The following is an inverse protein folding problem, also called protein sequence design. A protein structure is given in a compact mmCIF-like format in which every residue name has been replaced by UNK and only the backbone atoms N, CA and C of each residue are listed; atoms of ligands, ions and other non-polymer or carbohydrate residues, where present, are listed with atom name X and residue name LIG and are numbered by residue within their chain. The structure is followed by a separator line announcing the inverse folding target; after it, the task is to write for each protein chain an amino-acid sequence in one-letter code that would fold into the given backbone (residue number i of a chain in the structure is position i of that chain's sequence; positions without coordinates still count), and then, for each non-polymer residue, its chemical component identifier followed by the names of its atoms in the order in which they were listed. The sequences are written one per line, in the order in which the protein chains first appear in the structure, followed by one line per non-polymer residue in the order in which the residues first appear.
data_IF_802560354806
#
_entry.id   IF_802560354806
#
_cell.length_a   1.000
_cell.length_b   1.000
_cell.length_c   1.000
_cell.angle_alpha   90.00
_cell.angle_beta   90.00
_cell.angle_gamma   90.00
#
_symmetry.space_group_name_H-M   'P 1'
#
loop_
_entity.id
_entity.type
_entity.pdbx_description
1 polymer ?
#
# COMPACT_ATOMS: atom_id res chain seq x y z
N UNK A 1 -3.22 -23.44 21.21
CA UNK A 1 -2.15 -22.84 20.39
C UNK A 1 -0.70 -22.79 20.86
N UNK A 2 0.22 -23.14 19.95
CA UNK A 2 1.86 -23.10 20.31
C UNK A 2 1.89 -21.74 20.40
N UNK A 3 2.68 -21.31 21.41
CA UNK A 3 3.48 -19.78 21.58
C UNK A 3 4.40 -20.05 20.57
N UNK A 4 4.22 -19.12 19.56
CA UNK A 4 5.15 -18.56 18.55
C UNK A 4 6.16 -17.60 19.06
N UNK A 5 6.41 -17.22 20.47
CA UNK A 5 7.53 -16.51 21.53
C UNK A 5 7.68 -14.60 20.60
N UNK A 6 6.66 -14.14 19.67
CA UNK A 6 6.43 -12.70 19.48
C UNK A 6 6.27 -12.28 20.51
N UNK A 7 7.02 -10.90 20.28
CA UNK A 7 6.76 -9.91 21.14
C UNK A 7 5.26 -9.14 20.76
N UNK A 8 4.65 -9.08 19.51
CA UNK A 8 3.57 -8.95 19.24
C UNK A 8 4.22 -8.85 17.43
N UNK A 9 2.20 -9.03 16.98
CA UNK A 9 1.70 -9.20 15.38
C UNK A 9 1.76 -7.91 14.82
N UNK A 10 2.87 -8.00 13.78
CA UNK A 10 2.78 -6.65 13.04
C UNK A 10 1.65 -6.25 11.98
N UNK A 11 1.60 -7.80 11.21
CA UNK A 11 0.99 -7.40 10.15
C UNK A 11 -0.06 -8.79 9.82
N UNK A 12 -0.80 -9.07 9.26
CA UNK A 12 -1.42 -10.19 8.88
C UNK A 12 -2.57 -10.12 7.61
N UNK A 13 -2.72 -11.03 6.73
CA UNK A 13 -3.25 -10.72 5.82
C UNK A 13 -3.62 -12.48 5.16
N UNK A 14 -5.26 -12.44 5.27
CA UNK A 14 -5.78 -13.73 4.42
C UNK A 14 -5.45 -14.01 2.62
N UNK A 15 -5.05 -15.05 2.20
CA UNK A 15 -5.17 -15.44 1.40
C UNK A 15 -6.41 -15.07 0.18
N UNK A 16 -6.53 -15.16 -1.14
CA UNK A 16 -7.79 -14.72 -1.97
C UNK A 16 -8.87 -15.98 -1.72
N UNK A 17 -8.54 -16.70 -1.70
CA UNK A 17 -9.71 -18.01 -1.16
C UNK A 17 -9.96 -17.68 0.54
N UNK A 18 -9.39 -17.59 0.96
CA UNK A 18 -9.66 -16.90 3.09
C UNK A 18 -9.29 -18.66 3.54
N UNK A 19 -8.46 -19.39 2.77
CA UNK A 19 -8.12 -20.58 3.47
C UNK A 19 -6.85 -20.16 4.10
N UNK A 20 -6.00 -20.20 4.14
CA UNK A 20 -4.47 -19.13 4.72
C UNK A 20 -4.96 -18.11 5.10
N UNK A 21 -3.62 -17.88 6.17
CA UNK A 21 -3.93 -16.74 7.04
C UNK A 21 -1.98 -16.94 7.19
N UNK A 22 -1.48 -15.81 6.35
CA UNK A 22 0.10 -14.85 6.57
C UNK A 22 -0.17 -14.18 7.60
N UNK A 23 0.72 -14.26 8.76
CA UNK A 23 0.73 -13.43 9.94
C UNK A 23 2.51 -13.42 9.56
N UNK A 24 2.84 -12.40 10.32
CA UNK A 24 4.03 -11.26 10.44
C UNK A 24 4.30 -10.74 11.48
N UNK A 25 5.29 -11.66 12.77
CA UNK A 25 5.06 -11.40 14.01
C UNK A 25 6.90 -10.68 14.24
N UNK A 26 6.91 -10.36 15.42
CA UNK A 26 8.37 -9.34 16.01
C UNK A 26 8.83 -10.06 16.87
N UNK A 27 9.96 -10.58 17.16
CA UNK A 27 10.98 -11.05 18.02
C UNK A 27 11.79 -9.69 18.36
N UNK A 28 11.63 -9.04 19.77
CA UNK A 28 12.37 -8.11 20.19
C UNK A 28 13.64 -8.60 21.05
N UNK A 29 15.00 -8.38 20.80
CA UNK A 29 15.85 -9.39 21.52
C UNK A 29 16.50 -8.22 21.99
N UNK A 30 17.69 -8.72 22.96
CA UNK A 30 18.31 -7.65 23.85
C UNK A 30 19.30 -6.68 22.93
N UNK A 31 19.50 -5.60 23.30
CA UNK A 31 20.39 -4.35 22.64
C UNK A 31 19.73 -3.99 21.06
N UNK A 32 18.24 -3.67 21.46
CA UNK A 32 17.72 -3.26 20.12
C UNK A 32 17.49 -4.19 18.75
N UNK A 33 18.14 -5.55 19.37
CA UNK A 33 18.29 -6.43 17.96
C UNK A 33 16.70 -7.18 17.65
N UNK A 34 16.30 -6.58 16.52
CA UNK A 34 14.71 -6.85 16.53
C UNK A 34 15.04 -7.99 14.92
N UNK A 35 14.29 -8.65 14.94
CA UNK A 35 13.89 -10.03 14.01
C UNK A 35 12.13 -10.04 14.01
N UNK A 36 12.09 -10.58 12.49
CA UNK A 36 10.82 -11.10 12.18
C UNK A 36 10.71 -12.08 12.11
N UNK A 37 9.49 -12.36 11.53
CA UNK A 37 9.38 -13.97 11.04
C UNK A 37 7.71 -13.91 10.34
N UNK A 38 7.61 -14.36 9.36
CA UNK A 38 6.49 -14.59 8.42
C UNK A 38 6.03 -16.12 8.93
N UNK A 39 4.53 -16.58 9.26
CA UNK A 39 4.21 -17.93 9.52
C UNK A 39 3.03 -17.84 8.12
N UNK A 40 2.48 -18.98 7.59
CA UNK A 40 1.59 -19.17 7.09
C UNK A 40 1.00 -20.44 8.27
N UNK A 41 -0.58 -20.22 8.39
CA UNK A 41 -1.49 -20.64 9.18
C UNK A 41 -2.63 -21.07 8.31
N UNK A 42 -3.11 -22.72 8.20
CA UNK A 42 -3.68 -23.18 7.61
C UNK A 42 -5.13 -22.49 8.19
N UNK A 43 -6.49 -22.24 8.08
CA UNK A 43 -7.33 -21.57 8.69
C UNK A 43 -8.31 -23.10 9.07
N UNK A 44 -8.27 -24.02 8.23
CA UNK A 44 -9.06 -25.45 8.73
C UNK A 44 -8.71 -26.07 9.37
N UNK A 45 -7.67 -26.01 10.10
CA UNK A 45 -6.98 -26.85 11.31
C UNK A 45 -6.17 -26.40 11.59
N UNK A 46 -5.81 -24.71 11.64
CA UNK A 46 -5.01 -24.27 12.71
C UNK A 46 -3.22 -24.78 12.77
N UNK A 47 -3.08 -25.18 11.74
CA UNK A 47 -2.14 -25.63 11.61
C UNK A 47 -0.62 -25.14 10.81
N UNK A 48 0.46 -25.11 11.50
CA UNK A 48 1.71 -23.69 11.03
C UNK A 48 2.31 -24.53 9.55
N UNK A 49 2.17 -24.39 8.61
CA UNK A 49 2.38 -24.90 7.50
C UNK A 49 3.72 -24.12 6.97
N UNK A 50 3.90 -22.87 6.93
CA UNK A 50 5.65 -22.39 6.76
C UNK A 50 5.97 -21.21 7.40
N UNK A 51 7.10 -21.29 7.55
CA UNK A 51 7.90 -19.96 8.58
C UNK A 51 9.50 -19.50 7.38
N UNK A 52 9.19 -18.42 7.71
CA UNK A 52 9.97 -17.76 6.53
C UNK A 52 10.80 -16.35 7.80
N UNK A 53 11.96 -16.38 8.29
CA UNK A 53 13.03 -15.82 8.62
C UNK A 53 12.81 -13.93 7.78
N UNK A 54 12.58 -13.05 8.76
CA UNK A 54 12.75 -11.39 7.76
C UNK A 54 13.55 -10.87 8.81
N UNK A 55 14.78 -10.55 8.68
CA UNK A 55 16.24 -10.14 9.47
C UNK A 55 16.53 -8.66 8.13
N UNK A 56 16.13 -7.54 8.68
CA UNK A 56 15.33 -7.10 9.54
C UNK A 56 13.77 -7.54 9.40
N UNK A 57 12.78 -7.15 10.54
CA UNK A 57 11.21 -7.22 10.47
C UNK A 57 10.40 -6.21 9.33
N UNK A 58 11.82 -5.55 8.60
CA UNK A 58 10.85 -4.21 8.04
C UNK A 58 9.50 -4.79 6.43
N UNK A 59 10.13 -5.80 6.15
CA UNK A 59 8.88 -6.35 4.95
C UNK A 59 7.66 -7.12 4.99
N UNK A 60 6.73 -6.29 5.57
CA UNK A 60 5.87 -7.21 6.32
C UNK A 60 5.00 -8.43 5.46
N UNK A 61 5.48 -8.67 4.23
CA UNK A 61 5.40 -9.41 3.47
C UNK A 61 3.68 -9.76 2.67
N UNK A 62 3.68 -10.19 2.22
CA UNK A 62 2.03 -10.30 0.88
C UNK A 62 1.79 -11.37 -0.24
N UNK A 63 1.04 -12.17 -0.26
CA UNK A 63 0.48 -13.35 -0.97
C UNK A 63 0.68 -12.91 -2.71
N UNK A 64 1.36 -13.50 -3.64
CA UNK A 64 1.78 -13.07 -4.47
C UNK A 64 0.80 -14.35 -5.71
N UNK A 65 0.40 -15.33 -5.00
CA UNK A 65 -1.21 -16.63 -5.26
C UNK A 65 -1.57 -16.93 -4.28
N UNK A 66 -2.34 -18.04 -4.29
CA UNK A 66 -3.23 -18.64 -3.14
C UNK A 66 -2.00 -19.24 -2.60
N UNK A 67 -0.86 -19.82 -3.12
CA UNK A 67 0.26 -20.97 -2.34
C UNK A 67 1.37 -20.17 -2.36
N UNK A 68 1.52 -18.84 -2.60
CA UNK A 68 3.23 -18.54 -2.67
C UNK A 68 3.03 -17.30 -2.34
N UNK A 69 4.13 -16.55 -1.44
CA UNK A 69 4.10 -15.39 -1.17
C UNK A 69 5.27 -14.85 -0.87
N UNK A 70 5.70 -13.76 -0.88
CA UNK A 70 6.89 -12.49 -1.33
C UNK A 70 7.21 -12.06 0.18
N UNK A 71 8.45 -12.64 0.65
CA UNK A 71 9.13 -11.84 2.17
C UNK A 71 10.41 -11.06 1.79
N UNK A 72 10.84 -10.59 2.53
CA UNK A 72 12.27 -9.83 2.52
C UNK A 72 13.25 -9.62 3.07
N UNK A 73 14.23 -9.63 3.13
CA UNK A 73 15.63 -9.28 3.98
C UNK A 73 16.39 -8.35 3.30
N UNK A 74 16.61 -7.68 4.40
CA UNK A 74 18.02 -6.31 4.27
C UNK A 74 19.10 -6.79 4.50
N UNK A 75 19.92 -6.12 3.32
CA UNK A 75 21.35 -6.52 3.96
C UNK A 75 21.67 -5.09 3.43
N UNK A 76 23.25 -4.69 5.03
CA UNK A 76 23.61 -3.41 5.15
C UNK A 76 25.04 -3.50 3.80
N UNK A 77 24.78 -2.02 3.19
CA UNK A 77 26.23 -2.49 2.01
C UNK A 77 27.11 -1.75 2.63
N UNK A 78 26.73 -0.15 2.87
CA UNK A 78 27.26 0.59 3.22
C UNK A 78 26.90 1.69 4.74
N UNK A 79 27.19 2.42 4.60
CA UNK A 79 27.01 3.55 5.97
C UNK A 79 25.51 3.78 6.10
N UNK A 80 25.19 4.29 5.00
CA UNK A 80 23.96 4.63 5.34
C UNK A 80 22.92 3.85 3.80
N UNK A 81 23.65 3.02 3.26
CA UNK A 81 22.93 2.11 2.10
C UNK A 81 23.16 0.67 2.32
N UNK A 82 22.22 0.16 2.15
CA UNK A 82 21.23 -1.14 1.74
C UNK A 82 20.73 -1.79 1.10
N UNK A 83 20.40 -3.26 0.63
CA UNK A 83 19.47 -3.43 -0.11
C UNK A 83 18.76 -4.50 0.20
N UNK A 84 17.52 -4.24 -0.29
CA UNK A 84 16.78 -5.06 0.30
C UNK A 84 16.12 -6.30 -1.27
N UNK A 85 16.48 -7.09 -0.42
CA UNK A 85 16.47 -8.98 -1.35
C UNK A 85 15.03 -9.20 -1.39
N UNK A 86 14.03 -9.40 -2.15
CA UNK A 86 12.72 -9.79 -2.06
C UNK A 86 12.58 -11.43 -2.65
N UNK A 87 12.31 -12.35 -2.13
CA UNK A 87 12.41 -13.46 -2.16
C UNK A 87 10.78 -14.15 -2.50
N UNK A 88 10.75 -15.02 -3.37
CA UNK A 88 9.59 -15.93 -3.48
C UNK A 88 9.20 -17.22 -2.64
N UNK A 89 8.48 -17.10 -1.51
CA UNK A 89 8.24 -18.72 -0.95
C UNK A 89 7.27 -19.12 -1.21
N UNK A 90 6.99 -21.03 -1.10
CA UNK A 90 5.75 -22.02 -0.94
C UNK A 90 4.93 -21.53 0.27
N UNK A 91 3.48 -21.17 0.50
CA UNK A 91 3.00 -21.76 1.43
C UNK A 91 2.82 -23.06 2.60
N UNK A 92 3.37 -23.88 1.52
CA UNK A 92 3.53 -25.67 2.18
C UNK A 92 4.75 -25.85 1.87
N UNK A 93 5.34 -25.68 3.62
CA UNK A 93 6.96 -26.32 3.75
C UNK A 93 6.50 -27.19 4.68
N UNK A 94 8.16 -27.94 4.98
CA UNK A 94 8.15 -28.57 6.35
C UNK A 94 8.50 -27.63 7.14
N UNK A 95 7.52 -27.49 8.73
CA UNK A 95 8.14 -26.56 9.83
C UNK A 95 9.94 -26.47 10.25
N UNK A 96 10.33 -27.95 9.69
CA UNK A 96 11.98 -27.80 10.11
C UNK A 96 12.98 -27.48 9.14
N UNK A 97 12.17 -26.79 8.03
CA UNK A 97 12.60 -26.38 7.34
C UNK A 97 13.35 -24.63 7.39
N UNK A 98 13.13 -23.99 8.62
CA UNK A 98 13.32 -22.79 9.17
C UNK A 98 14.78 -22.28 8.62
N UNK A 99 15.89 -23.16 7.94
CA UNK A 99 16.98 -22.52 7.62
C UNK A 99 17.23 -22.96 6.08
N UNK A 100 16.14 -23.11 5.44
CA UNK A 100 16.20 -23.79 4.36
C UNK A 100 15.08 -23.18 3.11
N UNK A 101 15.32 -21.69 3.14
CA UNK A 101 14.25 -21.60 2.62
C UNK A 101 13.94 -20.18 1.69
N UNK A 102 14.97 -20.42 0.82
CA UNK A 102 14.42 -19.39 -0.44
C UNK A 102 13.86 -20.09 -1.68
N UNK A 103 12.77 -20.32 -2.13
CA UNK A 103 12.70 -20.78 -3.37
C UNK A 103 13.22 -20.22 -4.51
N UNK A 104 13.22 -18.56 -4.73
CA UNK A 104 13.79 -17.60 -5.80
C UNK A 104 13.90 -16.65 -5.29
N UNK A 105 15.19 -15.89 -5.63
CA UNK A 105 14.91 -14.71 -5.11
C UNK A 105 14.31 -13.98 -6.76
N UNK A 106 13.43 -12.79 -6.06
CA UNK A 106 12.46 -12.19 -7.21
C UNK A 106 12.93 -10.98 -7.58
N UNK A 107 13.65 -10.12 -6.81
CA UNK A 107 14.01 -8.40 -7.47
C UNK A 107 15.46 -8.43 -6.29
N UNK A 108 16.42 -7.48 -6.25
CA UNK A 108 17.37 -7.33 -5.39
C UNK A 108 17.12 -5.62 -5.61
N UNK A 109 16.55 -4.74 -4.74
CA UNK A 109 16.87 -3.09 -4.86
C UNK A 109 17.58 -2.43 -4.21
N UNK A 110 17.96 -1.37 -4.53
CA UNK A 110 19.09 -0.58 -3.78
C UNK A 110 18.49 0.42 -2.48
N UNK A 111 18.79 0.44 -2.00
CA UNK A 111 18.23 1.73 -0.92
C UNK A 111 19.04 2.65 -0.25
N UNK A 112 18.96 3.57 -0.43
CA UNK A 112 19.89 4.78 0.46
C UNK A 112 19.19 6.03 1.16
N UNK A 113 20.33 5.95 1.63
CA UNK A 113 19.85 7.03 2.78
C UNK A 113 19.27 6.81 3.98
N UNK A 114 19.40 5.51 4.41
CA UNK A 114 18.69 4.47 5.14
C UNK A 114 17.46 4.15 5.75
N UNK A 115 16.71 4.41 4.31
CA UNK A 115 15.64 3.80 3.61
C UNK A 115 15.31 2.09 3.17
N UNK A 116 14.44 1.79 3.50
CA UNK A 116 13.68 0.49 3.30
C UNK A 116 12.45 -0.13 3.18
N UNK A 117 12.53 -1.09 2.34
CA UNK A 117 11.55 -1.11 1.63
C UNK A 117 10.40 -1.95 3.18
N UNK A 118 9.34 -1.62 3.07
CA UNK A 118 9.04 -1.90 4.15
C UNK A 118 7.36 -2.63 3.78
N UNK A 119 5.78 -1.65 3.65
CA UNK A 119 4.86 -2.41 3.20
C UNK A 119 5.21 -3.06 1.53
N UNK A 120 4.62 -3.96 1.36
CA UNK A 120 4.91 -4.67 0.09
C UNK A 120 3.32 -5.21 0.30
N UNK A 121 2.67 -5.17 -1.95
CA UNK A 121 1.82 -5.88 -2.13
C UNK A 121 1.84 -5.93 -3.37
N UNK A 122 0.85 -6.47 -3.81
CA UNK A 122 0.49 -7.36 -5.09
C UNK A 122 -0.41 -6.89 -5.86
N UNK A 123 -0.74 -6.45 -7.04
CA UNK A 123 -1.71 -5.44 -7.65
C UNK A 123 -1.93 -6.42 -9.29
N UNK A 124 -2.95 -7.09 -9.35
CA UNK A 124 -3.12 -8.23 -10.31
C UNK A 124 -4.16 -7.20 -11.28
N UNK A 125 -3.32 -6.51 -12.28
CA UNK A 125 -3.68 -5.29 -12.84
C UNK A 125 -4.37 -6.09 -14.44
N UNK A 126 -4.33 -7.44 -14.46
CA UNK A 126 -5.12 -8.86 -15.40
C UNK A 126 -6.55 -7.93 -16.31
N UNK A 127 -7.38 -7.28 -14.95
CA UNK A 127 -8.91 -6.92 -15.17
C UNK A 127 -9.01 -5.73 -15.07
N UNK A 128 -8.08 -4.46 -15.41
CA UNK A 128 -8.52 -3.22 -15.77
C UNK A 128 -9.57 -3.10 -16.73
N UNK A 129 -9.40 -4.01 -17.51
CA UNK A 129 -10.72 -3.32 -18.91
C UNK A 129 -11.77 -4.84 -18.72
N UNK A 130 -12.48 -4.96 -18.02
CA UNK A 130 -13.67 -6.14 -17.97
C UNK A 130 -14.41 -5.13 -17.30
N UNK A 131 -15.18 -5.42 -18.34
CA UNK A 131 -16.61 -4.38 -17.64
C UNK A 131 -17.51 -4.25 -16.83
N UNK A 132 -17.04 -5.59 -15.49
CA UNK A 132 -18.10 -5.35 -14.56
C UNK A 132 -17.13 -4.94 -13.47
N UNK A 133 -17.26 -3.90 -12.77
CA UNK A 133 -17.88 -3.40 -11.22
C UNK A 133 -17.30 -1.60 -11.44
N UNK A 134 -17.47 -0.43 -12.78
CA UNK A 134 -17.43 0.41 -12.24
C UNK A 134 -18.53 1.68 -12.69
N UNK A 135 -18.86 0.98 -13.98
CA UNK A 135 -19.94 1.93 -14.86
C UNK A 135 -21.67 1.89 -14.93
N UNK A 136 -22.58 0.97 -14.52
CA UNK A 136 -23.43 0.99 -15.00
C UNK A 136 -24.43 2.14 -13.94
N UNK A 137 -24.35 2.84 -13.93
CA UNK A 137 -25.05 3.80 -13.18
C UNK A 137 -25.39 5.35 -14.32
N UNK A 138 -26.40 4.61 -14.92
CA UNK A 138 -27.16 5.40 -16.19
C UNK A 138 -26.79 6.99 -16.76
N UNK A 139 -26.15 6.08 -17.81
CA UNK A 139 -26.90 7.49 -19.72
C UNK A 139 -28.64 7.33 -19.66
N UNK A 140 -29.06 7.07 -18.76
CA UNK A 140 -30.83 6.78 -18.89
C UNK A 140 -31.16 8.62 -18.79
N UNK A 141 -31.46 9.32 -19.73
CA UNK A 141 -31.93 10.51 -19.54
C UNK A 141 -33.16 10.38 -18.22
N UNK A 142 -32.47 11.37 -17.60
CA UNK A 142 -33.56 12.09 -16.17
C UNK A 142 -33.89 13.08 -16.94
N UNK A 143 -35.29 13.53 -16.96
CA UNK A 143 -35.98 14.89 -17.38
C UNK A 143 -34.80 16.38 -16.44
N UNK A 144 -35.15 17.12 -16.85
CA UNK A 144 -34.16 18.65 -15.83
C UNK A 144 -35.06 18.18 -14.62
N UNK A 145 -35.12 18.50 -13.32
CA UNK A 145 -35.39 18.75 -12.26
C UNK A 145 -34.41 19.99 -11.90
N UNK A 146 -35.75 21.01 -12.30
CA UNK A 146 -35.24 22.54 -11.30
C UNK A 146 -34.76 22.96 -10.32
N UNK A 147 -32.95 23.28 -10.47
CA UNK A 147 -32.49 24.24 -9.61
C UNK A 147 -32.37 25.30 -9.79
N UNK A 148 -33.18 25.56 -8.67
CA UNK A 148 -33.07 27.76 -7.52
C UNK A 148 -31.73 28.05 -8.63
N UNK A 149 -31.78 29.19 -9.62
CA UNK A 149 -30.72 29.79 -9.90
C UNK A 149 -30.17 30.95 -8.73
N UNK A 150 -28.84 30.56 -8.01
CA UNK A 150 -28.37 32.12 -7.93
C UNK A 150 -27.35 32.18 -7.90
N UNK A 151 -26.91 32.66 -9.56
CA UNK A 151 -25.72 33.59 -10.07
C UNK A 151 -25.17 34.21 -10.00
N UNK A 152 -23.92 34.27 -10.07
CA UNK A 152 -22.46 35.55 -10.11
C UNK A 152 -21.90 34.80 -11.25
N UNK A 153 -22.01 35.66 -12.35
CA UNK A 153 -21.14 35.65 -13.96
C UNK A 153 -19.33 36.18 -13.00
N UNK A 154 -18.76 35.29 -13.41
CA UNK A 154 -17.33 36.26 -14.33
C UNK A 154 -16.54 35.49 -14.86
N UNK A 155 -16.54 35.60 -16.21
CA UNK A 155 -15.53 35.13 -17.60
C UNK A 155 -14.30 35.27 -17.19
N UNK A 156 -13.32 34.31 -17.30
CA UNK A 156 -12.25 34.32 -18.36
C UNK A 156 -11.38 33.62 -18.59
N UNK A 157 -10.70 33.10 -19.76
CA UNK A 157 -9.78 32.73 -20.44
C UNK A 157 -8.08 32.91 -20.41
N UNK A 158 -7.38 32.27 -20.30
CA UNK A 158 -5.86 32.05 -20.83
C UNK A 158 -5.57 30.82 -21.05
N UNK A 159 -5.09 30.68 -22.17
CA UNK A 159 -3.96 29.61 -22.42
C UNK A 159 -2.76 29.88 -22.08
N UNK A 160 -2.09 29.44 -21.75
CA UNK A 160 -0.56 29.11 -21.52
C UNK A 160 0.02 28.12 -22.46
N UNK A 161 1.69 28.51 -22.82
CA UNK A 161 1.90 27.77 -24.02
C UNK A 161 2.45 26.04 -23.25
N UNK A 162 2.38 25.23 -23.99
CA UNK A 162 3.13 23.75 -24.22
C UNK A 162 4.29 23.63 -23.95
N UNK A 163 5.13 24.23 -22.68
CA UNK A 163 6.54 23.75 -22.11
C UNK A 163 6.75 22.25 -22.96
N UNK A 164 7.97 22.32 -23.98
CA UNK A 164 8.35 20.53 -24.50
C UNK A 164 9.34 20.38 -23.27
N UNK A 165 9.59 19.22 -23.11
CA UNK A 165 10.15 18.60 -21.93
C UNK A 165 11.68 18.34 -22.38
N UNK A 166 13.27 18.60 -22.01
CA UNK A 166 14.16 19.19 -22.12
C UNK A 166 14.68 17.40 -22.09
N UNK A 167 15.83 17.40 -23.05
CA UNK A 167 16.45 16.10 -23.66
C UNK A 167 18.38 15.76 -23.09
N UNK A 168 17.90 16.99 -21.91
CA UNK A 168 19.05 17.24 -21.44
C UNK A 168 19.90 16.66 -20.11
N UNK A 169 19.18 15.51 -19.40
CA UNK A 169 19.28 14.86 -18.25
C UNK A 169 20.97 13.94 -18.35
N UNK A 170 20.42 13.19 -19.44
CA UNK A 170 21.96 12.32 -19.60
C UNK A 170 23.71 12.89 -19.78
N UNK A 171 23.26 14.07 -20.57
CA UNK A 171 24.83 14.79 -20.75
C UNK A 171 25.00 15.36 -19.68
N UNK A 172 24.59 16.00 -18.56
CA UNK A 172 24.65 16.58 -17.13
C UNK A 172 25.25 15.44 -16.48
N UNK A 173 24.97 14.45 -16.58
CA UNK A 173 25.29 13.18 -15.88
C UNK A 173 26.41 12.74 -15.72
N UNK A 174 27.34 12.32 -17.01
CA UNK A 174 28.71 12.62 -17.61
C UNK A 174 29.49 13.45 -17.16
N UNK A 175 29.12 14.92 -17.70
CA UNK A 175 29.72 15.85 -17.39
C UNK A 175 30.39 16.46 -15.84
N UNK A 176 28.96 16.12 -15.11
CA UNK A 176 29.39 15.97 -13.61
C UNK A 176 30.61 15.35 -12.96
N UNK A 177 30.00 13.88 -13.28
CA UNK A 177 30.86 12.68 -13.14
C UNK A 177 32.31 12.75 -13.35
N UNK A 178 31.97 13.16 -14.78
CA UNK A 178 33.87 13.10 -15.40
C UNK A 178 34.75 14.72 -14.76
N UNK A 179 33.78 15.30 -14.24
CA UNK A 179 34.39 16.50 -13.39
C UNK A 179 34.52 16.65 -12.08
N UNK A 180 33.83 15.76 -11.45
CA UNK A 180 34.50 14.56 -10.18
C UNK A 180 35.68 13.97 -10.25
N UNK A 181 36.04 13.38 -11.14
CA UNK A 181 37.27 12.44 -11.75
C UNK A 181 38.47 13.38 -11.66
N UNK A 182 38.26 14.15 -12.37
CA UNK A 182 39.34 15.44 -12.35
C UNK A 182 39.16 16.15 -11.64
N UNK A 183 39.27 16.94 -9.92
CA UNK A 183 39.35 17.43 -9.36
C UNK A 183 39.67 16.64 -7.92
N UNK A 184 41.29 17.10 -7.20
CA UNK A 184 41.39 16.50 -6.37
C UNK A 184 40.43 16.93 -4.93
N UNK A 185 39.27 16.56 -5.24
CA UNK A 185 38.37 16.43 -3.91
C UNK A 185 38.00 15.34 -2.88
N UNK A 186 38.95 14.75 -2.02
CA UNK A 186 38.32 13.77 -1.17
C UNK A 186 36.74 13.98 -0.90
N UNK A 187 36.16 13.59 -1.17
CA UNK A 187 34.20 13.64 -0.38
C UNK A 187 34.30 12.76 -0.41
N UNK A 188 33.51 12.98 1.62
CA UNK A 188 33.06 11.49 2.37
C UNK A 188 32.22 11.01 1.50
N UNK A 189 31.94 9.44 1.77
CA UNK A 189 31.33 8.48 0.47
C UNK A 189 29.91 8.82 1.28
N UNK A 190 29.36 9.27 2.09
CA UNK A 190 28.41 10.36 2.68
C UNK A 190 27.50 10.79 1.92
N UNK A 191 28.50 12.14 1.08
CA UNK A 191 28.33 13.19 0.40
C UNK A 191 27.96 12.23 -0.79
N UNK A 192 28.44 11.76 -1.30
CA UNK A 192 28.59 11.32 -2.35
C UNK A 192 27.31 10.22 -2.39
N UNK A 193 26.67 9.21 -1.62
CA UNK A 193 25.67 9.01 -1.38
C UNK A 193 24.42 9.66 -1.22
N UNK A 194 24.53 10.52 -1.14
CA UNK A 194 23.52 11.79 -0.73
C UNK A 194 23.39 12.36 -1.90
N UNK A 195 24.45 12.71 -2.62
CA UNK A 195 24.20 13.49 -3.97
C UNK A 195 23.55 12.43 -4.98
N UNK A 196 24.08 11.06 -4.62
CA UNK A 196 23.38 9.75 -5.78
C UNK A 196 22.08 10.07 -5.61
N UNK A 197 21.60 9.86 -4.38
CA UNK A 197 20.02 9.79 -4.20
C UNK A 197 19.18 11.02 -4.70
N UNK A 198 19.70 11.92 -4.42
CA UNK A 198 18.97 13.61 -4.81
C UNK A 198 19.51 13.32 -6.51
N UNK A 199 19.77 12.89 -7.25
CA UNK A 199 19.74 12.79 -9.03
C UNK A 199 18.79 11.15 -9.00
N UNK A 200 18.67 10.52 -8.06
CA UNK A 200 17.29 9.35 -8.52
C UNK A 200 16.48 9.48 -7.94
N UNK A 201 16.28 10.70 -6.67
CA UNK A 201 14.88 11.38 -6.72
C UNK A 201 13.87 11.95 -7.60
N UNK A 202 14.60 12.68 -8.52
CA UNK A 202 14.58 13.24 -9.60
C UNK A 202 13.44 12.72 -10.81
N UNK A 203 13.62 11.42 -10.51
CA UNK A 203 12.65 10.31 -10.87
C UNK A 203 12.29 10.63 -12.32
N UNK A 204 12.85 10.35 -13.79
CA UNK A 204 12.16 9.47 -14.77
C UNK A 204 11.05 8.27 -14.57
N UNK A 205 9.84 8.15 -14.30
CA UNK A 205 8.94 7.39 -15.00
C UNK A 205 8.99 6.91 -16.13
N UNK A 206 9.27 5.35 -16.60
CA UNK A 206 9.33 4.96 -17.55
C UNK A 206 7.71 5.24 -18.16
N UNK A 207 7.44 5.20 -19.23
CA UNK A 207 5.73 5.34 -19.15
C UNK A 207 5.22 3.76 -19.47
N UNK A 208 4.13 3.98 -19.22
CA UNK A 208 3.36 2.42 -18.65
C UNK A 208 3.82 1.77 -20.39
N UNK A 209 4.41 0.60 -20.10
CA UNK A 209 4.38 -0.20 -21.81
C UNK A 209 3.26 -0.55 -21.84
N UNK A 210 2.17 -0.51 -23.22
CA UNK A 210 1.42 -0.75 -23.58
C UNK A 210 1.25 -2.88 -24.11
N UNK A 211 1.36 -3.17 -23.03
CA UNK A 211 1.32 -4.74 -23.29
C UNK A 211 0.01 -5.39 -22.95
N UNK A 212 -0.37 -6.23 -23.54
CA UNK A 212 -1.33 -6.67 -23.62
C UNK A 212 -1.75 -8.09 -22.25
N UNK A 213 -0.22 -8.50 -21.80
CA UNK A 213 -0.28 -9.19 -20.66
C UNK A 213 -0.76 -9.57 -19.46
N UNK A 214 -1.42 -10.46 -18.77
CA UNK A 214 -1.51 -10.29 -17.05
C UNK A 214 -0.39 -9.47 -16.74
N UNK A 215 -0.63 -8.37 -16.11
CA UNK A 215 0.47 -7.47 -15.73
C UNK A 215 0.19 -7.73 -14.05
N UNK A 216 0.69 -8.69 -13.64
CA UNK A 216 1.06 -8.16 -11.89
C UNK A 216 1.96 -7.24 -12.03
N UNK A 217 1.78 -6.52 -11.04
CA UNK A 217 2.62 -5.26 -10.30
C UNK A 217 3.29 -5.83 -8.63
N UNK A 218 4.34 -5.94 -8.20
CA UNK A 218 4.88 -5.05 -7.07
C UNK A 218 4.84 -3.93 -6.89
N UNK A 219 4.00 -3.64 -5.73
CA UNK A 219 3.98 -2.29 -5.63
C UNK A 219 4.64 -2.40 -3.92
N UNK A 220 5.28 -1.50 -3.67
CA UNK A 220 5.90 -1.58 -2.16
C UNK A 220 6.65 0.60 -1.49
N UNK A 221 6.24 0.55 -0.38
CA UNK A 221 7.17 1.72 0.08
C UNK A 221 8.26 1.53 0.08
N UNK A 222 9.30 2.67 -0.33
CA UNK A 222 10.55 2.99 -0.73
C UNK A 222 10.65 4.38 -0.72
N UNK A 223 12.08 4.91 -0.46
CA UNK A 223 12.29 6.09 -0.69
C UNK A 223 13.84 6.73 -1.01
N UNK A 224 14.70 7.49 -1.46
CA UNK A 224 15.90 7.45 -1.22
C UNK A 224 16.64 9.04 -0.69
N UNK A 225 15.72 9.97 -0.03
CA UNK A 225 15.96 11.28 0.40
C UNK A 225 15.73 10.78 2.08
N UNK A 226 15.28 10.29 2.51
CA UNK A 226 14.62 9.95 3.82
C UNK A 226 15.76 8.67 4.51
N UNK A 227 15.55 8.40 5.47
CA UNK A 227 15.03 6.92 6.17
C UNK A 227 13.71 6.34 6.03
N UNK A 228 12.60 7.46 6.24
CA UNK A 228 10.84 7.33 5.89
C UNK A 228 10.77 7.23 4.85
N UNK A 229 9.74 6.02 4.60
CA UNK A 229 9.34 5.97 2.98
C UNK A 229 8.62 6.97 2.22
N UNK A 230 8.90 7.84 1.61
CA UNK A 230 8.43 9.06 0.62
C UNK A 230 7.84 8.86 -0.67
N UNK A 231 8.44 7.43 -1.22
CA UNK A 231 8.30 6.91 -2.79
C UNK A 231 7.55 5.83 -2.81
N UNK A 232 6.49 5.47 -4.05
CA UNK A 232 6.16 4.12 -4.10
C UNK A 232 6.92 3.77 -4.90
N UNK A 233 7.79 2.29 -5.24
CA UNK A 233 7.91 1.43 -6.07
C UNK A 233 7.37 0.27 -6.29
N UNK A 234 7.42 0.62 -7.98
CA UNK A 234 6.41 0.06 -9.11
C UNK A 234 6.93 -1.05 -9.65
N UNK A 235 7.53 -2.45 -9.98
CA UNK A 235 8.23 -3.34 -10.43
C UNK A 235 7.13 -4.18 -11.26
N UNK A 236 6.81 -4.36 -12.59
CA UNK A 236 6.63 -5.45 -13.14
C UNK A 236 7.21 -6.79 -12.47
N UNK A 237 6.01 -8.03 -12.42
CA UNK A 237 6.27 -8.99 -11.99
C UNK A 237 6.34 -10.27 -13.08
N UNK A 238 7.31 -10.62 -13.67
CA UNK A 238 6.59 -11.35 -15.34
C UNK A 238 6.49 -12.83 -15.01
N UNK A 239 5.79 -13.76 -15.68
CA UNK A 239 4.93 -14.60 -15.22
C UNK A 239 5.90 -15.64 -15.01
N UNK A 240 6.84 -16.16 -15.88
CA UNK A 240 8.19 -16.48 -15.43
C UNK A 240 8.81 -16.51 -14.43
N UNK A 241 8.66 -15.56 -13.46
CA UNK A 241 9.39 -15.37 -11.80
C UNK A 241 8.55 -15.31 -10.94
N UNK A 242 6.35 -15.97 -11.43
CA UNK A 242 6.19 -16.00 -10.25
C UNK A 242 6.07 -17.68 -10.14
N UNK A 243 6.39 -18.05 -10.82
CA UNK A 243 6.80 -19.63 -10.30
C UNK A 243 8.19 -20.43 -9.68
N UNK A 244 8.35 -20.84 -9.18
CA UNK A 244 9.15 -21.82 -8.19
C UNK A 244 10.29 -22.33 -9.22
N UNK A 245 9.38 -23.13 -10.67
CA UNK A 245 10.07 -24.10 -11.41
C UNK A 245 10.57 -22.62 -12.30
N UNK A 246 11.76 -23.23 -12.44
CA UNK A 246 12.92 -22.38 -13.73
C UNK A 246 14.22 -22.45 -13.17
N UNK A 247 15.18 -21.51 -13.97
CA UNK A 247 16.11 -21.28 -13.60
C UNK A 247 16.11 -20.44 -12.31
N UNK A 248 17.47 -20.44 -11.43
CA UNK A 248 17.23 -19.35 -10.55
C UNK A 248 18.04 -17.61 -11.21
N UNK A 249 17.06 -17.11 -11.08
CA UNK A 249 17.25 -15.48 -11.43
C UNK A 249 18.41 -15.28 -10.95
N UNK A 250 19.33 -15.37 -12.25
CA UNK A 250 20.82 -14.83 -12.28
C UNK A 250 21.78 -15.67 -13.13
N UNK A 251 20.90 -16.33 -14.20
CA UNK A 251 22.22 -17.24 -15.23
C UNK A 251 22.05 -15.99 -16.29
N UNK A 252 20.97 -15.19 -16.46
CA UNK A 252 20.78 -14.91 -18.41
C UNK A 252 20.99 -12.58 -17.63
N UNK A 253 21.80 -12.75 -16.48
CA UNK A 253 21.83 -11.13 -16.03
C UNK A 253 23.09 -10.70 -16.82
N UNK A 254 23.58 -9.28 -17.53
CA UNK A 254 24.13 -9.06 -17.62
C UNK A 254 25.17 -8.34 -16.74
N UNK A 255 26.59 -9.21 -16.84
CA UNK A 255 27.50 -9.19 -15.51
C UNK A 255 27.42 -7.66 -14.96
N UNK A 256 27.20 -6.70 -15.59
CA UNK A 256 27.41 -5.69 -15.04
C UNK A 256 26.79 -4.80 -14.04
N UNK A 257 25.22 -5.52 -13.99
CA UNK A 257 23.72 -4.73 -13.15
C UNK A 257 23.41 -5.94 -12.17
N UNK A 258 24.23 -5.45 -11.25
CA UNK A 258 23.98 -5.67 -9.63
C UNK A 258 22.39 -5.78 -8.86
N UNK A 259 22.13 -4.15 -9.18
CA UNK A 259 20.53 -4.17 -8.52
C UNK A 259 19.85 -4.17 -9.78
N UNK A 260 18.48 -4.22 -9.39
CA UNK A 260 16.81 -4.95 -10.16
C UNK A 260 16.52 -3.09 -10.48
N UNK A 261 16.31 -2.50 -11.32
CA UNK A 261 16.30 -1.11 -11.75
C UNK A 261 14.17 -1.27 -11.94
N UNK A 262 13.82 0.01 -10.79
CA UNK A 262 12.42 -0.02 -10.95
C UNK A 262 11.73 0.55 -12.10
N UNK A 263 10.12 -0.19 -12.46
CA UNK A 263 9.48 0.08 -13.61
C UNK A 263 8.86 1.60 -13.45
N UNK A 264 8.30 1.72 -12.21
CA UNK A 264 7.76 3.21 -11.90
C UNK A 264 7.75 3.78 -10.55
N UNK A 265 8.42 4.65 -10.37
CA UNK A 265 8.52 5.20 -8.87
C UNK A 265 7.45 6.62 -8.81
N UNK A 266 6.49 6.64 -7.96
CA UNK A 266 5.78 7.61 -7.24
C UNK A 266 6.05 8.26 -6.48
N UNK A 267 6.34 9.59 -6.44
CA UNK A 267 7.35 10.49 -5.48
C UNK A 267 6.16 11.29 -4.20
N UNK A 268 5.82 11.50 -3.35
CA UNK A 268 4.52 11.48 -2.77
C UNK A 268 4.56 12.57 -1.96
N UNK A 269 6.31 13.23 -2.04
CA UNK A 269 6.34 14.69 -0.99
C UNK A 269 5.85 14.77 0.41
N UNK A 270 5.83 13.63 0.93
CA UNK A 270 5.71 13.33 2.79
C UNK A 270 5.92 11.87 2.91
N UNK A 271 5.80 11.70 4.37
CA UNK A 271 5.79 10.15 4.62
C UNK A 271 4.65 9.38 4.48
N UNK A 272 4.68 8.38 4.09
CA UNK A 272 3.67 7.24 3.65
C UNK A 272 3.75 6.56 5.08
N UNK A 273 2.38 6.66 5.53
CA UNK A 273 1.99 6.02 6.71
C UNK A 273 1.08 4.47 6.09
N UNK A 274 1.16 4.52 5.57
CA UNK A 274 -0.21 3.06 4.96
C UNK A 274 -0.47 3.08 3.45
N UNK A 275 -1.10 2.38 3.01
CA UNK A 275 -1.70 1.79 1.82
C UNK A 275 -2.49 1.12 1.84
N UNK A 276 -3.24 0.96 0.67
CA UNK A 276 -4.89 -0.32 0.51
C UNK A 276 -4.74 -0.19 -1.16
N UNK A 277 -4.59 -1.43 -1.38
CA UNK A 277 -5.38 -1.66 -2.85
C UNK A 277 -7.11 -1.82 -2.84
N UNK A 278 -7.84 -1.17 -3.78
CA UNK A 278 -9.07 -1.16 -4.35
C UNK A 278 -9.32 -3.25 -4.72
N UNK A 279 -10.22 -3.93 -4.41
CA UNK A 279 -10.55 -4.52 -4.52
C UNK A 279 -10.53 -5.29 -6.28
N UNK A 280 -10.45 -4.64 -6.83
CA UNK A 280 -10.12 -4.63 -8.09
C UNK A 280 -9.02 -4.42 -9.03
N UNK A 281 -7.47 -3.69 -7.84
CA UNK A 281 -6.72 -3.78 -7.83
C UNK A 281 -6.46 -2.48 -8.52
N UNK A 282 -7.27 -1.29 -9.22
CA UNK A 282 -7.17 -0.83 -10.44
C UNK A 282 -6.43 0.61 -9.42
N UNK A 283 -6.80 1.00 -8.00
CA UNK A 283 -6.47 1.93 -7.60
C UNK A 283 -5.54 1.78 -6.07
N UNK A 284 -4.88 2.81 -5.93
CA UNK A 284 -4.16 2.29 -4.99
C UNK A 284 -4.10 3.96 -4.10
N UNK A 285 -4.68 3.05 -2.14
CA UNK A 285 -4.86 3.99 -1.51
C UNK A 285 -3.54 4.52 -0.72
N UNK A 286 -3.30 5.71 -0.07
CA UNK A 286 -1.93 5.74 0.33
C UNK A 286 -2.11 7.29 1.00
N UNK A 287 -2.37 6.42 2.64
CA UNK A 287 -2.10 7.54 3.57
C UNK A 287 -1.01 8.17 3.82
N UNK A 288 -1.03 9.77 3.55
CA UNK A 288 0.75 10.30 3.31
C UNK A 288 0.68 11.66 4.78
N UNK A 289 1.34 12.17 4.96
CA UNK A 289 1.73 13.10 5.67
C UNK A 289 2.72 14.35 5.03
N UNK A 290 2.22 15.38 4.56
CA UNK A 290 2.89 15.85 3.69
C UNK A 290 3.93 16.80 4.19
N UNK A 291 5.20 16.88 3.99
CA UNK A 291 6.08 17.75 3.68
C UNK A 291 5.77 19.25 3.40
N UNK A 292 6.24 20.01 4.12
CA UNK A 292 5.62 21.93 3.63
C UNK A 292 5.98 22.19 1.92
N UNK A 293 5.38 22.98 1.78
CA UNK A 293 5.38 22.91 -0.01
C UNK A 293 7.06 23.77 -0.34
N UNK A 294 7.90 23.05 -1.32
CA UNK A 294 8.94 23.88 -1.28
C UNK A 294 9.76 23.67 -0.28
N UNK A 295 10.15 22.69 0.77
CA UNK A 295 10.76 21.63 0.98
C UNK A 295 11.97 21.20 0.44
N UNK A 296 13.28 21.31 0.77
CA UNK A 296 14.49 20.73 0.13
C UNK A 296 14.81 19.37 1.24
N UNK A 297 15.07 18.03 1.46
CA UNK A 297 15.88 17.28 2.49
C UNK A 297 17.14 17.45 1.89
N UNK A 298 17.74 18.29 2.70
CA UNK A 298 19.15 18.61 2.97
C UNK A 298 20.15 17.59 3.82
N UNK A 299 19.65 17.26 4.85
CA UNK A 299 20.14 15.60 5.73
C UNK A 299 19.32 14.64 5.41
N UNK A 300 19.57 13.73 5.10
CA UNK A 300 18.37 12.73 5.24
C UNK A 300 18.27 11.53 6.89
N UNK A 301 18.89 12.61 7.66
CA UNK A 301 18.56 12.23 9.34
C UNK A 301 17.83 12.85 9.65
N UNK A 302 17.84 14.21 9.14
CA UNK A 302 16.99 15.44 9.83
C UNK A 302 15.53 15.98 8.90
N UNK A 303 14.77 15.19 8.47
CA UNK A 303 13.70 15.00 7.59
C UNK A 303 13.21 16.35 8.04
N UNK A 304 12.59 17.15 6.90
CA UNK A 304 11.40 18.31 6.91
C UNK A 304 10.48 17.49 8.34
N UNK A 305 9.55 18.85 8.72
CA UNK A 305 8.23 18.76 9.94
C UNK A 305 7.17 18.11 9.06
N UNK A 306 6.41 17.25 9.65
CA UNK A 306 5.24 16.49 8.30
C UNK A 306 4.18 17.26 9.04
N UNK A 307 3.31 17.42 8.30
CA UNK A 307 1.56 17.97 8.56
C UNK A 307 1.09 16.90 10.08
N UNK A 308 0.26 17.14 10.50
CA UNK A 308 -0.88 16.82 11.42
C UNK A 308 -2.26 15.85 10.78
N UNK A 309 -1.91 16.14 10.00
CA UNK A 309 -3.60 16.29 8.63
C UNK A 309 -2.69 15.14 7.67
N UNK A 310 -3.60 14.22 7.75
CA UNK A 310 -3.43 12.59 6.75
C UNK A 310 -3.69 13.20 5.45
N UNK A 311 -3.34 13.35 4.41
CA UNK A 311 -4.00 13.34 2.94
C UNK A 311 -4.05 11.46 2.73
N UNK A 312 -5.15 11.14 2.21
CA UNK A 312 -5.52 9.85 1.60
C UNK A 312 -5.29 9.74 -0.03
N UNK A 313 -4.44 9.79 -0.32
CA UNK A 313 -3.91 9.81 -2.00
C UNK A 313 -4.34 8.80 -2.39
N UNK A 314 -5.03 8.87 -3.91
CA UNK A 314 -5.60 8.23 -4.80
C UNK A 314 -4.36 8.15 -6.19
N UNK A 315 -4.00 6.39 -6.44
CA UNK A 315 -3.01 6.45 -7.49
C UNK A 315 -4.36 5.59 -8.87
N UNK A 316 -4.38 6.41 -9.57
CA UNK A 316 -4.86 5.04 -10.78
C UNK A 316 -3.62 4.35 -11.10
N UNK A 317 -3.43 2.67 -11.25
CA UNK A 317 -2.54 1.94 -11.46
C UNK A 317 -2.42 1.31 -12.90
N UNK A 318 -3.32 2.16 -13.83
CA UNK A 318 -3.65 1.75 -14.77
C UNK A 318 -3.07 3.35 -15.48
N UNK A 319 -2.76 4.21 -15.68
CA UNK A 319 -2.26 5.57 -16.11
C UNK A 319 -1.31 5.61 -15.33
N UNK A 320 -0.72 5.08 -14.06
CA UNK A 320 -0.01 5.10 -12.94
C UNK A 320 0.47 7.03 -12.45
N UNK A 321 -0.76 7.68 -12.24
CA UNK A 321 -0.74 9.37 -12.00
C UNK A 321 -2.18 9.35 -11.11
N UNK A 322 -1.90 10.29 -10.16
CA UNK A 322 -2.68 10.54 -8.69
C UNK A 322 -3.88 11.06 -9.50
N UNK A 323 -5.49 10.20 -9.10
CA UNK A 323 -6.20 10.95 -9.12
C UNK A 323 -6.90 11.92 -8.31
N UNK A 324 -6.94 13.40 -9.23
CA UNK A 324 -7.24 14.66 -8.47
C UNK A 324 -7.94 14.43 -7.49
N UNK A 325 -7.56 15.11 -6.23
CA UNK A 325 -8.35 15.12 -4.60
C UNK A 325 -8.13 14.04 -3.33
N UNK A 326 -7.36 14.46 -2.74
CA UNK A 326 -7.33 14.02 -1.95
C UNK A 326 -7.99 13.86 -0.71
N UNK A 327 -8.23 12.57 0.19
CA UNK A 327 -9.42 12.49 0.81
C UNK A 327 -8.84 12.78 1.93
N UNK A 328 -9.35 13.78 2.66
CA UNK A 328 -9.26 14.60 4.50
C UNK A 328 -9.67 14.58 5.24
N UNK A 329 -9.81 14.14 6.48
CA UNK A 329 -10.70 14.46 7.06
C UNK A 329 -9.23 13.75 9.11
N UNK A 330 -8.48 13.33 8.35
CA UNK A 330 -8.49 12.49 9.60
C UNK A 330 -6.71 12.71 9.92
N UNK A 331 -6.13 12.68 11.40
CA UNK A 331 -5.08 13.08 11.91
C UNK A 331 -4.22 12.12 12.36
N UNK A 332 -2.81 12.58 12.67
CA UNK A 332 -1.42 12.17 13.14
C UNK A 332 -0.65 12.62 13.97
N UNK A 333 -0.21 12.93 15.24
CA UNK A 333 0.47 13.91 15.93
C UNK A 333 2.25 12.71 16.33
N UNK A 334 2.02 11.47 15.77
CA UNK A 334 3.84 10.82 16.08
C UNK A 334 4.46 11.88 15.25
N UNK A 335 5.70 12.07 15.99
CA UNK A 335 6.44 12.74 14.72
C UNK A 335 7.52 12.24 13.72
N UNK A 336 8.04 13.05 13.44
CA UNK A 336 8.68 12.38 11.63
C UNK A 336 9.90 11.28 12.20
N UNK A 337 10.66 11.60 13.54
CA UNK A 337 11.56 10.85 14.06
C UNK A 337 10.77 9.18 14.56
N UNK A 338 9.68 8.95 14.74
CA UNK A 338 9.33 7.69 15.03
C UNK A 338 8.51 7.06 13.62
N UNK A 339 8.87 5.45 14.04
CA UNK A 339 7.85 5.02 13.17
C UNK A 339 6.56 4.34 13.08
N UNK A 340 5.19 4.85 12.71
CA UNK A 340 4.01 4.50 12.74
C UNK A 340 3.11 4.21 11.29
N UNK A 341 2.68 3.35 11.92
CA UNK A 341 1.51 2.56 10.36
C UNK A 341 0.34 2.73 11.02
N UNK A 342 -0.58 3.16 9.67
CA UNK A 342 -1.88 3.18 9.73
C UNK A 342 -2.86 2.68 8.70
N UNK A 343 -3.02 1.28 9.17
CA UNK A 343 -3.65 0.00 8.43
C UNK A 343 -5.23 0.52 7.72
N UNK A 344 -5.19 1.37 6.93
CA UNK A 344 -6.58 1.50 6.14
C UNK A 344 -6.95 0.35 5.27
N UNK A 345 -8.27 0.15 4.58
CA UNK A 345 -8.65 -0.85 4.08
C UNK A 345 -9.93 -0.23 2.74
N UNK A 346 -10.26 -1.18 1.75
CA UNK A 346 -10.96 -0.39 0.94
C UNK A 346 -12.15 -1.56 0.75
N UNK A 347 -12.91 -1.15 0.49
CA UNK A 347 -14.35 -1.95 -0.10
C UNK A 347 -14.72 -1.90 -1.35
N UNK A 348 -15.32 -2.03 -2.17
CA UNK A 348 -16.28 -1.45 -2.93
C UNK A 348 -16.49 -0.28 -2.88
N UNK A 349 -17.30 0.37 -2.61
CA UNK A 349 -17.86 1.68 -3.01
C UNK A 349 -17.14 2.51 -1.43
N UNK A 350 -16.52 1.44 -0.23
CA UNK A 350 -16.08 3.08 0.56
C UNK A 350 -14.06 2.21 0.94
N UNK A 351 -13.64 3.52 1.24
CA UNK A 351 -12.27 3.20 1.86
C UNK A 351 -12.47 3.93 3.23
N UNK A 352 -11.18 3.30 4.23
CA UNK A 352 -11.62 3.10 5.56
C UNK A 352 -9.95 3.01 6.09
N UNK A 353 -10.38 4.29 6.90
CA UNK A 353 -8.59 4.47 7.85
C UNK A 353 -9.04 5.05 9.46
N UNK A 354 -8.06 4.29 10.17
CA UNK A 354 -7.35 4.88 11.63
C UNK A 354 -7.40 6.28 11.35
N UNK A 355 -6.99 6.74 12.66
CA UNK A 355 -6.48 7.73 13.02
C UNK A 355 -6.08 8.13 14.79
N UNK A 356 -4.78 8.87 14.79
CA UNK A 356 -4.16 9.15 15.98
C UNK A 356 -5.26 10.28 16.85
N UNK A 357 -6.23 10.86 16.04
CA UNK A 357 -7.39 11.45 16.79
C UNK A 357 -8.38 10.57 17.10
N UNK A 358 -8.01 9.58 18.03
CA UNK A 358 -8.92 8.75 18.24
C UNK A 358 -10.42 8.03 17.50
N UNK A 359 -10.50 8.55 16.32
CA UNK A 359 -11.44 8.27 15.15
C UNK A 359 -11.29 7.04 14.41
N UNK A 360 -11.92 6.43 13.58
CA UNK A 360 -11.85 5.63 12.40
C UNK A 360 -12.71 6.09 11.15
N UNK A 361 -12.74 6.86 9.87
CA UNK A 361 -12.93 7.37 9.07
C UNK A 361 -13.13 6.09 8.30
N UNK A 362 -14.51 6.78 7.41
CA UNK A 362 -15.24 5.85 6.14
C UNK A 362 -15.30 7.30 4.99
N UNK A 363 -14.70 6.99 4.25
CA UNK A 363 -15.49 7.51 2.78
C UNK A 363 -15.74 7.06 1.83
N UNK A 364 -16.60 7.78 0.68
CA UNK A 364 -17.30 6.81 -0.04
C UNK A 364 -16.23 7.47 -1.26
N UNK A 365 -16.37 6.25 -2.24
CA UNK A 365 -15.02 5.93 -3.01
C UNK A 365 -15.64 6.94 -4.68
N UNK A 366 -16.77 7.02 -4.58
CA UNK A 366 -17.46 7.63 -6.17
C UNK A 366 -17.57 9.21 -5.87
N UNK A 367 -17.75 9.40 -4.11
CA UNK A 367 -18.10 11.26 -4.46
C UNK A 367 -17.20 11.70 -3.74
N UNK A 368 -16.02 10.46 -3.22
CA UNK A 368 -14.80 11.12 -2.27
C UNK A 368 -15.63 12.42 -1.42
N UNK A 369 -16.25 11.71 -0.46
CA UNK A 369 -16.89 12.69 1.06
C UNK A 369 -16.36 11.85 2.03
N UNK A 370 -16.41 12.14 3.00
CA UNK A 370 -16.18 11.71 4.03
C UNK A 370 -17.70 11.49 4.57
N UNK A 371 -17.65 9.88 5.02
CA UNK A 371 -19.41 9.57 5.36
C UNK A 371 -19.40 9.32 6.73
N UNK A 372 -18.15 8.59 7.27
CA UNK A 372 -18.83 8.87 9.04
C UNK A 372 -17.64 9.00 10.01
N UNK A 373 -17.35 9.32 11.02
CA UNK A 373 -16.37 9.55 11.39
C UNK A 373 -16.94 8.49 13.41
N UNK A 374 -15.76 7.52 13.32
CA UNK A 374 -15.80 6.08 14.18
C UNK A 374 -15.34 6.43 15.40
N UNK A 375 -15.88 6.56 16.66
CA UNK A 375 -15.34 7.26 17.52
C UNK A 375 -14.49 6.04 18.55
N UNK A 376 -13.39 5.91 18.75
CA UNK A 376 -12.56 5.55 20.09
C UNK A 376 -12.02 6.17 21.30
N UNK A 377 -11.47 5.64 22.48
CA UNK A 377 -11.13 5.88 23.44
C UNK A 377 -9.63 6.70 23.05
N UNK A 378 -9.22 5.16 22.54
CA UNK A 378 -7.45 6.09 22.20
C UNK A 378 -7.32 5.86 20.67
N UNK A 379 -6.07 6.19 20.04
CA UNK A 379 -5.47 5.66 18.49
C UNK A 379 -6.30 4.51 17.76
N UNK A 380 -6.67 4.46 16.37
CA UNK A 380 -7.51 4.03 15.96
C UNK A 380 -6.16 3.39 14.98
N UNK A 381 -5.55 1.99 15.02
CA UNK A 381 -4.50 1.94 14.16
C UNK A 381 -4.57 1.13 12.65
N UNK A 382 -5.81 -0.09 13.18
CA UNK A 382 -6.24 -0.41 11.99
C UNK A 382 -7.39 -0.62 11.63
N UNK A 383 -8.07 -1.06 10.44
CA UNK A 383 -9.53 -1.10 10.09
C UNK A 383 -9.45 -2.04 8.94
N UNK A 384 -10.67 -2.85 9.13
CA UNK A 384 -11.10 -3.92 7.62
C UNK A 384 -12.53 -3.95 7.59
N UNK A 385 -12.70 -3.91 6.08
CA UNK A 385 -13.78 -4.04 5.49
C UNK A 385 -14.56 -5.94 5.76
N UNK A 386 -15.68 -6.13 6.37
CA UNK A 386 -16.00 -7.72 5.96
C UNK A 386 -15.92 -7.94 4.23
N UNK A 387 -15.88 -8.82 3.72
CA UNK A 387 -15.62 -9.59 2.04
C UNK A 387 -17.01 -9.63 1.96
N UNK A 388 -17.94 -9.74 2.68
CA UNK A 388 -19.49 -10.74 2.92
C UNK A 388 -19.92 -9.70 2.98
N UNK A 389 -20.35 -8.77 3.85
CA UNK A 389 -20.88 -8.13 4.24
C UNK A 389 -20.40 -6.17 4.04
N UNK A 390 -20.87 -5.62 2.71
CA UNK A 390 -20.00 -4.45 2.25
C UNK A 390 -20.32 -3.16 3.20
N UNK A 391 -21.30 -3.01 4.17
CA UNK A 391 -21.79 -1.87 4.93
C UNK A 391 -20.90 -2.44 6.73
N UNK A 392 -20.35 -4.41 6.92
CA UNK A 392 -19.45 -4.28 8.21
C UNK A 392 -18.03 -3.51 8.22
N UNK A 393 -17.68 -2.95 8.68
CA UNK A 393 -16.46 -2.65 9.29
C UNK A 393 -16.21 -2.75 10.77
N UNK A 394 -15.02 -3.49 10.26
CA UNK A 394 -14.38 -3.38 12.31
C UNK A 394 -13.29 -2.44 12.56
N UNK A 395 -12.96 -1.53 13.58
CA UNK A 395 -12.01 -0.78 13.63
C UNK A 395 -10.91 -1.41 15.20
N UNK A 396 -9.86 -1.48 14.89
CA UNK A 396 -9.21 -2.04 16.58
C UNK A 396 -8.12 -0.78 16.97
N UNK A 397 -8.21 -0.93 18.29
CA UNK A 397 -7.81 0.67 18.51
C UNK A 397 -6.82 0.14 20.05
N UNK A 398 -5.90 1.11 20.02
CA UNK A 398 -5.36 1.38 21.33
C UNK A 398 -5.94 1.38 22.69
N UNK A 399 -7.28 1.70 22.72
CA UNK A 399 -8.50 1.19 23.96
C UNK A 399 -8.48 0.04 23.91
N UNK A 400 -7.92 -1.11 23.64
CA UNK A 400 -8.30 -2.38 23.79
C UNK A 400 -9.09 -2.71 23.57
N UNK A 401 -10.33 -1.88 22.76
CA UNK A 401 -11.08 -2.60 21.99
C UNK A 401 -11.12 -2.51 20.49
N UNK A 402 -11.82 -4.05 19.98
CA UNK A 402 -12.31 -4.24 19.14
C UNK A 402 -13.51 -3.51 18.45
N UNK A 403 -14.00 -2.99 17.85
CA UNK A 403 -15.80 -2.16 17.30
C UNK A 403 -15.79 -2.76 16.16
N UNK A 404 -17.43 -3.29 15.98
CA UNK A 404 -17.86 -3.77 14.99
C UNK A 404 -18.94 -2.26 14.23
N UNK A 405 -18.69 -2.08 12.82
CA UNK A 405 -19.68 -1.08 13.15
C UNK A 405 -20.35 -1.36 11.61
N UNK A 406 -22.01 -0.69 11.48
CA UNK A 406 -23.17 -1.09 10.99
C UNK A 406 -23.37 -0.14 10.49
N UNK A 407 -24.01 -0.06 8.69
CA UNK A 407 -24.64 1.43 8.57
C UNK A 407 -26.08 1.56 9.63
N UNK A 408 -26.66 2.40 10.18
CA UNK A 408 -28.09 2.66 10.55
C UNK A 408 -28.92 1.62 9.32
N UNK A 409 -28.82 1.96 8.60
CA UNK A 409 -30.47 0.94 8.09
C UNK A 409 -30.47 -0.52 8.10
N UNK A 410 -28.78 -0.88 7.87
CA UNK A 410 -28.80 -2.40 7.98
C UNK A 410 -28.92 -2.34 9.63
N UNK A 411 -28.57 -2.27 10.58
CA UNK A 411 -28.71 -1.99 12.08
C UNK A 411 -30.76 -1.98 12.04
N UNK A 412 -30.98 -1.02 11.65
CA UNK A 412 -32.56 -1.63 11.47
C UNK A 412 -33.56 -2.38 10.58
N UNK A 413 -32.87 -3.11 10.02
CA UNK A 413 -32.84 -4.06 9.23
C UNK A 413 -32.82 -5.81 10.04
N UNK A 414 -31.81 -5.71 10.43
CA UNK A 414 -32.06 -6.97 11.59
C UNK A 414 -32.05 -6.55 12.99
N UNK A 415 -32.45 -5.53 13.44
CA UNK A 415 -33.46 -5.49 14.60
C UNK A 415 -34.87 -5.28 14.46
N UNK A 416 -35.75 -5.32 12.93
CA UNK A 416 -37.13 -5.21 12.27
C UNK A 416 -37.39 -6.27 12.54
N UNK A 417 -38.78 -6.84 13.67
CA UNK A 417 -39.53 -8.60 13.76
C UNK A 417 -40.08 -8.86 12.47
N UNK A 418 -39.66 -10.39 12.74
CA UNK A 418 -40.05 -11.10 11.39
C UNK A 418 -41.51 -10.99 11.07
N UNK A 419 -41.56 -11.11 9.76
CA UNK A 419 -43.50 -11.12 9.80
C UNK A 419 -43.84 -12.13 10.44
N UNK A 420 -44.86 -12.12 11.03
CA UNK A 420 -45.75 -13.15 11.52
C UNK A 420 -46.13 -13.84 10.01
N UNK A 421 -45.99 -15.41 9.77
CA UNK A 421 -46.25 -16.06 8.88
C UNK A 421 -47.93 -15.39 8.62
N UNK A 422 -48.61 -15.02 7.35
CA UNK A 422 -49.69 -14.88 7.69
C UNK A 422 -50.84 -16.27 7.36
N UNK A 423 -51.84 -16.84 8.73
CA UNK A 423 -52.12 -17.85 8.34
C UNK A 423 -53.02 -17.81 6.82
N UNK A 424 -52.70 -19.07 5.94
CA UNK A 424 -53.37 -18.92 4.75
C UNK A 424 -54.68 -18.55 4.54
N UNK A 425 -55.41 -18.70 5.44
CA UNK A 425 -57.04 -18.76 5.82
C UNK A 425 -57.88 -18.04 5.87
N UNK A 426 -57.03 -16.49 5.72
CA UNK A 426 -57.20 -15.41 5.88
C UNK A 426 -58.97 -14.44 4.68
N UNK A 427 -58.28 -15.10 3.59
CA UNK A 427 -59.18 -14.64 2.63
C UNK A 427 -60.97 -15.36 2.02
N UNK A 428 -60.99 -16.30 2.88
CA UNK A 428 -62.37 -16.85 2.51
C UNK A 428 -63.76 -16.60 3.59
N UNK A 429 -63.15 -15.67 4.70
CA UNK A 429 -64.19 -14.81 5.46
C UNK A 429 -65.05 -13.75 4.88
N UNK A 430 -64.80 -12.75 3.82
CA UNK A 430 -65.78 -11.64 3.61
C UNK A 430 -66.38 -11.83 2.32
N UNK A 431 -66.98 -13.52 2.11
CA UNK A 431 -68.13 -13.29 0.61
C UNK A 431 -69.40 -13.96 1.93
N UNK A 432 -69.49 -13.86 2.78
CA UNK A 432 -70.84 -14.05 3.04
C UNK A 432 -71.86 -12.71 4.66
N UNK A 433 -72.53 -12.01 3.49
CA UNK A 433 -73.70 -11.77 3.92
C UNK A 433 -74.22 -10.88 2.57
#
# INVERSE_FOLDING_TARGET
MRPYNWSYTQFSQFNQDDSLLLASGVFLGPHNSSSGEIAVISLDSFALLSRVRNKPYDVFGCWLTETSLISGNLHRIGDITSCSVLWLNNAFQDVESENVNVVKRLFKIQNLNASTIRTVMVADCSRFDSPDLLLDAGDQAVPPCRVFDLGCDSEDEAVGPVLRAPVHAKAGLRQALDGMLDGHTQLSERVLETRVAELLAQGHTKPPERSAAKNKYLIFTTGCLTYSPHQIGIKQILPHQMTTAGPVLGEGRSSDAFFDALDHVIDVHGHIIGMGLSPDNRYLYVNSRAWPPGSVVADPMQPPPIAEEIDLLVFDLKTMREVKRALRAHRAYTPNDECFFIFLDVSRDFVASGAEDRHGYIWDRHYNICLAKLRHEDVVNSVAFSPQEQELLLTASDDATIKAWRSPRTTRIFQAPRPRPRPFFSWFASHRR
#
